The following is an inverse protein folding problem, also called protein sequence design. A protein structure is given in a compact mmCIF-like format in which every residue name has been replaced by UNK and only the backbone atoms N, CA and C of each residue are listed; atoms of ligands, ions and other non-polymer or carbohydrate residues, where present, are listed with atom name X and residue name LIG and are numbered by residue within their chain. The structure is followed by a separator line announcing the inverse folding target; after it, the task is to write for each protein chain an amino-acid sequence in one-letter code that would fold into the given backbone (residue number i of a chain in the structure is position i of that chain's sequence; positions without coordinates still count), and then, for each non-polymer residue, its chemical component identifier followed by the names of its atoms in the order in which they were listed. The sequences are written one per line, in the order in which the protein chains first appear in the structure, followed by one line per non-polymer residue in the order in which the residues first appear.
data_IF_509599501286
#
_entry.id   IF_509599501286
#
_cell.length_a   1.000
_cell.length_b   1.000
_cell.length_c   1.000
_cell.angle_alpha   90.00
_cell.angle_beta   90.00
_cell.angle_gamma   90.00
#
_symmetry.space_group_name_H-M   'P 1'
#
loop_
_entity.id
_entity.type
_entity.pdbx_description
1 polymer ?
#
# COMPACT_ATOMS: atom_id res chain seq x y z
N UNK A 1 6.05 -17.91 19.33
CA UNK A 1 5.67 -16.11 19.09
C UNK A 1 6.41 -15.55 18.08
N UNK A 2 6.05 -15.13 16.28
CA UNK A 2 6.70 -14.27 15.39
C UNK A 2 7.20 -12.96 16.17
N UNK A 3 9.01 -13.01 15.81
CA UNK A 3 9.18 -11.46 16.39
C UNK A 3 8.53 -10.65 15.56
N UNK A 4 7.64 -9.90 16.20
CA UNK A 4 7.41 -8.44 15.44
C UNK A 4 8.24 -7.61 14.97
N UNK A 5 8.68 -6.98 13.55
CA UNK A 5 9.13 -5.98 13.90
C UNK A 5 9.36 -5.13 14.71
N UNK A 6 10.62 -4.04 15.24
CA UNK A 6 10.88 -3.36 16.37
C UNK A 6 9.96 -1.87 15.90
N UNK A 7 9.79 -0.99 16.41
CA UNK A 7 9.20 0.27 16.57
C UNK A 7 9.52 1.02 15.55
N UNK A 8 10.98 1.24 15.53
CA UNK A 8 12.13 1.67 14.68
C UNK A 8 11.99 1.44 13.21
N UNK A 9 11.85 0.36 12.98
CA UNK A 9 12.03 -0.81 11.94
C UNK A 9 10.39 -0.12 11.48
N UNK A 10 9.71 -0.37 12.12
CA UNK A 10 8.37 -0.34 11.02
C UNK A 10 8.01 1.09 11.10
N UNK A 11 8.55 2.27 11.89
CA UNK A 11 8.60 3.75 11.23
C UNK A 11 10.40 3.87 10.30
N UNK A 12 10.79 3.45 9.93
CA UNK A 12 11.68 3.72 8.71
C UNK A 12 11.11 2.74 7.67
N UNK A 13 10.63 1.74 7.93
CA UNK A 13 10.33 1.10 6.16
C UNK A 13 8.79 1.10 5.92
N UNK A 14 8.04 2.76 6.99
CA UNK A 14 7.05 3.51 6.66
C UNK A 14 7.12 4.66 5.83
N UNK A 15 7.99 4.93 6.32
CA UNK A 15 8.79 6.14 5.94
C UNK A 15 9.36 5.86 4.47
N UNK A 16 9.87 5.23 3.98
CA UNK A 16 11.05 4.68 2.83
C UNK A 16 9.62 4.28 1.81
N UNK A 17 8.62 3.52 2.16
CA UNK A 17 7.81 2.95 0.98
C UNK A 17 6.17 3.95 0.91
N UNK A 18 6.42 5.13 1.89
CA UNK A 18 5.24 6.13 1.43
C UNK A 18 6.08 7.19 0.96
N UNK A 19 7.49 7.33 0.93
CA UNK A 19 8.24 8.39 -0.10
C UNK A 19 8.27 7.65 -1.37
N UNK A 20 8.36 6.52 -1.89
CA UNK A 20 8.62 5.67 -3.12
C UNK A 20 7.07 6.18 -3.59
N UNK A 21 5.77 5.75 -2.63
CA UNK A 21 4.23 5.24 -2.98
C UNK A 21 4.02 6.92 -3.97
N UNK A 22 4.02 7.76 -2.72
CA UNK A 22 4.06 9.32 -3.73
C UNK A 22 4.89 9.99 -4.57
N UNK A 23 6.03 9.36 -4.42
CA UNK A 23 7.07 9.91 -5.68
C UNK A 23 6.36 9.40 -7.11
N UNK A 24 5.44 7.83 -6.93
CA UNK A 24 5.41 7.11 -8.52
C UNK A 24 3.76 7.48 -8.57
N UNK A 25 3.09 7.67 -7.65
CA UNK A 25 1.60 7.90 -7.35
C UNK A 25 1.72 9.07 -8.50
N UNK A 26 2.29 10.05 -7.94
CA UNK A 26 1.93 11.59 -8.31
C UNK A 26 2.66 11.51 -9.54
N UNK A 27 3.72 11.32 -9.83
CA UNK A 27 4.44 11.40 -11.00
C UNK A 27 3.10 10.72 -12.51
N UNK A 28 2.67 9.30 -12.19
CA UNK A 28 1.93 8.82 -13.00
C UNK A 28 0.08 9.49 -13.17
N UNK A 29 0.21 10.03 -12.09
CA UNK A 29 -1.25 11.59 -12.21
C UNK A 29 -0.29 12.47 -12.93
N UNK A 30 0.03 13.23 -12.52
CA UNK A 30 0.47 14.46 -13.51
C UNK A 30 1.21 13.72 -14.79
N UNK A 31 1.07 12.55 -15.43
CA UNK A 31 1.48 12.05 -16.87
C UNK A 31 -0.08 11.58 -17.42
N UNK A 32 -0.96 11.57 -16.53
CA UNK A 32 -2.09 11.42 -16.85
C UNK A 32 -1.88 9.69 -17.16
N UNK A 33 -1.41 8.81 -16.44
CA UNK A 33 -1.02 7.15 -16.64
C UNK A 33 -2.46 6.72 -16.12
N UNK A 34 -2.54 5.70 -16.34
CA UNK A 34 -3.24 4.55 -15.12
C UNK A 34 -2.68 4.23 -14.03
N UNK A 35 -4.16 5.13 -12.98
CA UNK A 35 -3.85 4.66 -11.91
C UNK A 35 -4.18 3.22 -11.20
N UNK A 36 -4.38 2.27 -11.94
CA UNK A 36 -5.18 1.39 -11.92
C UNK A 36 -4.31 0.16 -10.62
N UNK A 37 -2.86 0.14 -10.95
CA UNK A 37 -1.56 -0.71 -10.21
C UNK A 37 -1.69 -0.25 -8.77
N UNK A 38 -2.03 1.15 -8.61
CA UNK A 38 -1.98 1.60 -6.94
C UNK A 38 -2.93 1.37 -6.19
N UNK A 39 -4.20 0.36 -6.45
CA UNK A 39 -4.92 0.43 -6.02
C UNK A 39 -5.56 -1.61 -5.54
N UNK A 40 -5.68 -1.84 -4.60
CA UNK A 40 -6.35 -3.07 -4.52
C UNK A 40 -6.65 -3.96 -5.45
N UNK A 41 -7.58 -3.65 -6.10
CA UNK A 41 -8.62 -3.93 -7.22
C UNK A 41 -7.70 -4.30 -7.90
N UNK A 42 -6.31 -4.47 -8.55
CA UNK A 42 -5.81 -5.29 -9.14
C UNK A 42 -4.93 -5.60 -8.50
N UNK A 43 -4.95 -6.79 -7.51
CA UNK A 43 -4.04 -7.73 -7.23
C UNK A 43 -4.67 -9.03 -7.05
N UNK A 44 -4.83 -9.83 -7.65
CA UNK A 44 -5.03 -11.22 -7.85
C UNK A 44 -5.24 -11.97 -6.45
N UNK A 45 -4.01 -11.24 -5.64
CA UNK A 45 -4.07 -11.87 -3.78
C UNK A 45 -4.93 -11.14 -3.47
N UNK A 46 -5.34 -9.83 -3.22
CA UNK A 46 -6.11 -8.96 -1.88
C UNK A 46 -7.56 -9.02 -2.70
N UNK A 47 -7.84 -9.29 -4.07
CA UNK A 47 -8.99 -9.71 -4.51
C UNK A 47 -9.49 -10.82 -4.00
N UNK A 48 -8.93 -11.89 -3.82
CA UNK A 48 -9.26 -13.30 -3.19
C UNK A 48 -9.77 -13.28 -1.95
N UNK A 49 -8.89 -12.16 -0.73
CA UNK A 49 -8.91 -11.94 0.04
C UNK A 49 -10.53 -10.84 0.42
N UNK A 50 -11.21 -10.83 -0.47
CA UNK A 50 -11.98 -9.47 -0.50
C UNK A 50 -11.92 -8.59 -0.63
N UNK A 51 -10.89 -7.93 -0.30
CA UNK A 51 -9.91 -6.52 -0.39
C UNK A 51 -10.61 -5.58 -1.46
N UNK A 52 -11.48 -4.85 -1.17
CA UNK A 52 -11.75 -3.56 -2.39
C UNK A 52 -11.42 -2.16 -1.58
N UNK A 53 -10.73 -1.31 -2.28
CA UNK A 53 -10.35 -0.30 -1.91
C UNK A 53 -11.60 1.05 -1.95
N UNK A 54 -11.65 1.99 -0.91
CA UNK A 54 -12.76 2.32 -0.56
C UNK A 54 -11.97 4.06 -0.76
N UNK A 55 -12.50 4.68 -1.79
CA UNK A 55 -12.61 5.94 -2.47
C UNK A 55 -13.54 6.66 -2.00
N UNK A 56 -12.77 8.01 -1.66
CA UNK A 56 -13.77 9.09 -1.76
C UNK A 56 -13.00 10.39 -1.92
N UNK A 57 -13.55 11.27 -3.12
CA UNK A 57 -13.16 12.64 -3.60
C UNK A 57 -13.70 13.76 -3.35
N UNK A 58 -13.13 14.30 -2.45
CA UNK A 58 -14.02 16.13 -1.97
C UNK A 58 -15.43 15.44 -0.80
N UNK A 59 -15.27 14.46 -0.42
CA UNK A 59 -16.56 13.69 -0.15
C UNK A 59 -17.05 13.00 -0.62
N UNK A 60 -17.29 12.75 -1.83
CA UNK A 60 -17.99 11.77 -2.48
C UNK A 60 -17.54 10.68 -2.65
N UNK A 61 -18.32 9.42 -2.50
CA UNK A 61 -17.73 8.16 -2.89
C UNK A 61 -17.69 7.81 -4.19
N UNK A 62 -16.50 7.06 -5.12
CA UNK A 62 -16.20 6.58 -6.27
C UNK A 62 -15.95 4.93 -6.15
N UNK A 63 -17.03 4.51 -7.07
CA UNK A 63 -17.18 2.94 -6.88
C UNK A 63 -16.10 2.30 -7.52
N UNK A 64 -15.47 2.72 -8.47
CA UNK A 64 -14.20 2.33 -9.22
C UNK A 64 -12.91 3.17 -9.41
N UNK A 65 -12.24 2.00 -9.70
CA UNK A 65 -11.24 3.73 -10.19
C UNK A 65 -11.19 4.09 -11.47
N UNK A 66 -11.54 3.34 -12.61
CA UNK A 66 -12.43 4.23 -13.98
C UNK A 66 -13.50 5.20 -13.59
N UNK A 67 -13.87 4.90 -12.88
CA UNK A 67 -15.03 6.09 -12.13
C UNK A 67 -13.90 6.97 -11.95
N UNK A 68 -12.89 7.25 -11.26
CA UNK A 68 -11.90 7.97 -10.36
C UNK A 68 -11.07 8.99 -11.36
N UNK A 69 -10.13 7.80 -12.57
CA UNK A 69 -9.65 8.38 -13.73
C UNK A 69 -11.05 9.43 -14.80
N UNK A 70 -11.79 9.19 -14.47
CA UNK A 70 -13.04 9.36 -15.24
C UNK A 70 -13.15 11.17 -15.02
N UNK A 71 -13.60 11.25 -13.43
CA UNK A 71 -13.29 12.26 -12.51
C UNK A 71 -11.58 13.34 -12.81
N UNK A 72 -10.81 12.64 -12.94
CA UNK A 72 -9.56 13.29 -13.51
C UNK A 72 -9.39 13.99 -14.91
N UNK A 73 -10.44 13.15 -16.01
CA UNK A 73 -10.23 13.85 -17.15
C UNK A 73 -11.16 14.74 -17.02
N UNK A 74 -12.31 14.84 -16.61
CA UNK A 74 -13.12 15.88 -16.55
C UNK A 74 -12.68 17.39 -16.01
N UNK A 75 -11.47 17.06 -15.07
CA UNK A 75 -11.00 18.20 -14.83
C UNK A 75 -10.23 19.13 -15.84
N UNK A 76 -9.64 18.95 -16.80
CA UNK A 76 -9.38 19.29 -17.89
C UNK A 76 -7.89 18.97 -18.10
N UNK A 77 -7.10 19.69 -18.91
CA UNK A 77 -6.14 19.68 -19.33
C UNK A 77 -4.91 20.26 -18.30
N UNK A 78 -3.51 20.79 -18.34
CA UNK A 78 -2.25 21.39 -17.69
C UNK A 78 -3.25 21.72 -15.77
N UNK A 79 -3.18 20.06 -15.60
CA UNK A 79 -3.26 20.26 -14.86
C UNK A 79 -1.77 19.97 -14.00
N UNK A 80 -1.48 19.89 -12.43
CA UNK A 80 -0.68 19.36 -12.06
C UNK A 80 -0.03 19.39 -10.91
N UNK A 81 0.15 18.52 -9.79
CA UNK A 81 0.15 18.27 -8.56
C UNK A 81 1.49 18.53 -8.27
N UNK A 82 2.17 19.22 -7.48
CA UNK A 82 2.83 19.05 -6.54
C UNK A 82 2.77 18.84 -4.95
N UNK A 83 3.69 17.85 -4.61
CA UNK A 83 3.47 17.14 -3.16
C UNK A 83 4.41 18.42 -2.53
N UNK A 84 3.70 18.88 -1.57
CA UNK A 84 4.33 19.47 -0.75
C UNK A 84 4.76 18.98 0.98
N UNK A 85 4.35 17.93 1.41
CA UNK A 85 4.37 17.53 2.31
C UNK A 85 3.92 15.86 2.61
N UNK A 86 4.60 14.64 3.20
CA UNK A 86 3.78 13.65 3.41
C UNK A 86 3.63 13.00 4.61
N UNK A 87 2.98 12.23 5.36
CA UNK A 87 3.49 11.66 6.62
C UNK A 87 2.82 10.58 6.46
N UNK A 88 3.63 9.36 7.52
CA UNK A 88 3.32 7.56 7.34
C UNK A 88 3.60 7.61 8.77
N UNK A 89 2.80 6.53 9.08
CA UNK A 89 2.18 6.17 10.18
C UNK A 89 2.06 4.40 9.82
N UNK A 90 2.91 3.48 10.64
CA UNK A 90 2.67 2.25 10.81
C UNK A 90 0.97 1.78 11.52
N UNK A 91 0.46 0.80 10.44
CA UNK A 91 -1.01 0.37 11.31
C UNK A 91 -0.92 -1.28 11.11
N UNK A 92 -0.10 -1.85 10.86
CA UNK A 92 0.03 -3.17 11.34
C UNK A 92 1.24 -3.92 11.41
N UNK A 93 1.85 -4.24 12.19
CA UNK A 93 3.32 -4.72 12.09
C UNK A 93 3.28 -6.12 11.72
N UNK A 94 1.92 -7.23 11.28
CA UNK A 94 1.86 -8.37 10.83
C UNK A 94 1.02 -8.34 9.77
N UNK A 95 0.61 -7.25 8.58
CA UNK A 95 -0.55 -7.94 7.83
C UNK A 95 -0.47 -9.41 7.10
N UNK A 96 -1.28 -9.87 7.05
CA UNK A 96 -1.26 -11.01 6.23
C UNK A 96 -2.80 -11.22 5.69
N UNK A 97 -3.42 -10.14 5.52
CA UNK A 97 -4.57 -10.34 3.93
C UNK A 97 -3.78 -10.65 2.69
N UNK A 98 -4.37 -11.59 2.39
CA UNK A 98 -4.26 -12.00 0.70
C UNK A 98 -2.54 -12.56 0.77
N UNK A 99 -1.99 -12.93 2.24
CA UNK A 99 -0.88 -13.56 2.11
C UNK A 99 -0.97 -14.64 1.69
N UNK A 100 0.06 -15.27 0.62
CA UNK A 100 -0.10 -16.75 0.35
C UNK A 100 0.17 -17.80 1.00
N UNK A 101 -0.37 -19.22 1.12
CA UNK A 101 -0.73 -20.23 2.39
C UNK A 101 0.98 -20.49 2.73
N UNK A 102 1.55 -20.43 1.86
CA UNK A 102 2.95 -21.04 1.79
C UNK A 102 3.73 -20.05 2.67
N UNK A 103 3.68 -18.81 2.31
CA UNK A 103 4.07 -17.78 3.76
C UNK A 103 3.01 -17.48 4.79
N UNK A 104 2.29 -18.17 4.81
CA UNK A 104 1.49 -17.82 6.30
C UNK A 104 2.08 -18.58 7.28
N UNK A 105 1.42 -20.17 6.73
CA UNK A 105 2.04 -21.14 7.55
C UNK A 105 3.57 -21.48 8.05
N UNK A 106 4.33 -20.62 7.25
CA UNK A 106 5.75 -20.49 7.60
C UNK A 106 6.33 -19.54 8.49
N UNK A 107 5.76 -18.16 8.52
CA UNK A 107 5.53 -17.14 9.44
C UNK A 107 5.11 -17.81 10.65
N UNK A 108 3.57 -18.26 11.18
CA UNK A 108 3.30 -18.80 12.06
C UNK A 108 3.89 -20.10 13.27
N UNK A 109 5.00 -20.50 12.28
CA UNK A 109 5.91 -21.33 12.98
C UNK A 109 5.36 -23.23 12.64
N UNK A 110 4.27 -23.31 11.76
CA UNK A 110 3.30 -24.63 11.51
C UNK A 110 4.04 -25.30 10.24
N UNK A 111 4.95 -24.64 9.24
CA UNK A 111 5.85 -25.42 8.75
C UNK A 111 7.25 -25.88 9.13
N UNK A 112 7.33 -27.33 8.81
CA UNK A 112 8.93 -27.87 9.13
C UNK A 112 9.51 -28.00 7.95
N UNK A 113 9.54 -26.87 7.59
CA UNK A 113 10.55 -26.41 6.32
C UNK A 113 11.32 -25.59 6.13
N UNK A 114 12.67 -26.16 5.47
CA UNK A 114 14.21 -24.80 5.32
C UNK A 114 13.86 -23.42 4.87
N UNK A 115 12.35 -23.33 4.42
CA UNK A 115 12.49 -21.74 4.31
C UNK A 115 11.57 -20.72 5.35
N UNK A 116 11.43 -21.44 6.75
CA UNK A 116 10.61 -21.07 7.96
C UNK A 116 11.82 -19.76 8.61
N UNK A 117 13.03 -19.73 8.58
CA UNK A 117 13.52 -18.98 9.51
C UNK A 117 13.61 -17.51 8.35
N UNK A 118 13.75 -17.97 7.15
CA UNK A 118 13.77 -17.02 6.38
C UNK A 118 12.39 -16.17 6.67
N UNK A 119 11.23 -16.43 6.20
CA UNK A 119 9.88 -16.14 6.36
C UNK A 119 10.06 -15.08 8.03
N UNK A 120 10.31 -15.91 9.22
CA UNK A 120 10.07 -15.47 10.45
C UNK A 120 11.59 -14.30 10.50
N UNK A 121 12.21 -14.00 9.42
CA UNK A 121 13.49 -12.83 9.34
C UNK A 121 12.46 -11.53 8.63
N UNK A 122 12.11 -11.86 7.33
CA UNK A 122 11.20 -11.00 6.86
C UNK A 122 10.26 -9.99 7.57
N UNK A 123 9.44 -11.04 8.35
CA UNK A 123 8.48 -10.14 9.16
C UNK A 123 8.99 -9.23 10.31
N UNK A 124 10.26 -9.97 11.23
CA UNK A 124 10.80 -8.96 11.82
C UNK A 124 11.81 -7.63 10.89
N UNK A 125 12.01 -7.92 9.81
CA UNK A 125 12.69 -6.82 9.31
C UNK A 125 11.75 -5.85 8.49
N UNK A 126 10.60 -6.17 8.43
CA UNK A 126 8.84 -5.21 8.17
C UNK A 126 8.61 -5.61 6.75
N UNK A 127 8.90 -6.63 6.45
CA UNK A 127 8.14 -6.61 5.26
C UNK A 127 6.53 -6.98 5.16
N UNK A 128 5.86 -7.17 6.40
CA UNK A 128 4.51 -7.05 6.39
C UNK A 128 3.63 -6.07 7.37
N UNK A 129 4.68 -4.77 7.03
CA UNK A 129 3.92 -3.28 7.79
C UNK A 129 2.95 -3.08 6.94
N UNK A 130 1.78 -2.84 7.04
CA UNK A 130 1.02 -1.73 6.32
C UNK A 130 0.90 -0.46 7.24
N UNK A 131 1.18 0.26 6.44
CA UNK A 131 0.83 2.01 6.83
C UNK A 131 -0.20 2.65 6.37
N UNK A 132 -0.45 4.02 7.08
CA UNK A 132 -1.22 4.89 6.70
C UNK A 132 -0.31 5.94 5.88
N UNK A 133 -0.82 6.34 5.05
CA UNK A 133 0.18 7.90 4.67
C UNK A 133 -0.82 8.91 3.93
N UNK A 134 -0.36 10.26 4.74
CA UNK A 134 -1.31 11.35 4.51
C UNK A 134 -0.54 12.32 3.92
N UNK A 135 -1.18 12.98 2.31
CA UNK A 135 -0.21 13.63 1.69
C UNK A 135 -1.15 14.70 1.21
N UNK A 136 0.12 16.04 1.58
CA UNK A 136 -0.78 17.73 1.07
C UNK A 136 -0.03 17.59 -0.25
N UNK A 137 -0.70 18.10 -1.01
CA UNK A 137 -0.12 18.27 -2.60
C UNK A 137 -0.93 19.73 -2.43
N UNK A 138 -0.79 20.87 -3.43
CA UNK A 138 -1.26 22.16 -4.07
C UNK A 138 -1.57 21.75 -5.68
N UNK A 139 -2.20 22.06 -6.34
CA UNK A 139 -2.64 22.26 -7.57
C UNK A 139 -2.20 23.45 -8.09
#
# INVERSE_FOLDING_TARGET
MANLPSLDTQARVASEAAEDFVNHYYESLNKRQSLAAYYASTSSHLTSASVKPDISINGRVVESIAAYEALLDAQGANVHYTVTSFDAHPVNPNYALGCPENLSAAANGEANGPGRGKITKSVKDGDRVSFAIQVRSVR
#
